data_IF_294552294071
#
_entry.id   IF_294552294071
#
_cell.length_a   1.000
_cell.length_b   1.000
_cell.length_c   1.000
_cell.angle_alpha   90.00
_cell.angle_beta   90.00
_cell.angle_gamma   90.00
#
_symmetry.space_group_name_H-M   'P 1'
#
loop_
_entity.id
_entity.type
_entity.pdbx_description
1 polymer ?
#
# COMPACT_ATOMS: atom_id res chain seq x y z
N UNK A 1 -2.06 -7.72 -0.61
CA UNK A 1 -2.39 -5.92 -0.44
C UNK A 1 -1.70 -5.61 -1.91
N UNK A 2 -0.67 -5.79 -2.33
CA UNK A 2 -0.10 -5.03 -3.91
C UNK A 2 -1.23 -5.59 -4.70
N UNK A 3 -1.67 -6.54 -4.93
CA UNK A 3 -3.15 -6.97 -6.10
C UNK A 3 -4.12 -6.00 -6.03
N UNK A 4 -4.69 -6.20 -5.04
CA UNK A 4 -6.20 -5.10 -4.52
C UNK A 4 -5.95 -3.79 -5.03
N UNK A 5 -5.22 -3.16 -4.20
CA UNK A 5 -4.62 -2.03 -4.78
C UNK A 5 -4.25 -1.65 -6.33
N UNK A 6 -3.52 -2.25 -6.67
CA UNK A 6 -3.33 -2.48 -8.51
C UNK A 6 -4.37 -2.56 -9.07
N UNK A 7 -5.20 -3.49 -8.22
CA UNK A 7 -6.30 -3.82 -9.39
C UNK A 7 -7.56 -2.59 -9.03
N UNK A 8 -7.80 -1.98 -7.84
CA UNK A 8 -8.35 -0.64 -7.51
C UNK A 8 -7.75 0.42 -8.79
N UNK A 9 -6.86 0.63 -8.72
CA UNK A 9 -5.96 1.95 -9.62
C UNK A 9 -6.03 1.09 -11.34
N UNK A 10 -6.27 0.34 -11.70
CA UNK A 10 -6.78 -0.65 -13.69
C UNK A 10 -8.25 -0.43 -13.09
N UNK A 11 -8.72 -0.51 -12.51
CA UNK A 11 -10.20 -0.04 -12.48
C UNK A 11 -10.14 1.20 -12.47
N UNK A 12 -10.06 2.04 -11.97
CA UNK A 12 -10.24 3.25 -11.90
C UNK A 12 -9.64 4.73 -12.85
N UNK A 13 -8.88 3.96 -14.01
CA UNK A 13 -8.07 4.28 -15.22
C UNK A 13 -9.33 3.68 -16.20
N UNK A 14 -9.59 2.17 -16.16
CA UNK A 14 -10.70 1.81 -16.92
C UNK A 14 -12.03 2.60 -16.94
N UNK A 15 -12.63 2.33 -15.61
CA UNK A 15 -13.79 3.03 -15.76
C UNK A 15 -13.66 4.75 -16.40
N UNK A 16 -12.11 5.44 -15.93
CA UNK A 16 -12.37 6.79 -16.27
C UNK A 16 -12.06 6.84 -17.90
N UNK A 17 -11.71 6.04 -19.13
CA UNK A 17 -12.14 5.47 -20.25
C UNK A 17 -13.35 5.52 -20.68
N UNK A 18 -14.34 4.74 -20.01
CA UNK A 18 -15.65 4.75 -19.86
C UNK A 18 -16.56 6.12 -20.07
N UNK A 19 -15.94 6.92 -19.53
CA UNK A 19 -16.51 8.36 -19.84
C UNK A 19 -16.51 8.75 -21.09
N UNK A 20 -15.46 8.60 -21.72
CA UNK A 20 -15.52 8.58 -23.53
C UNK A 20 -16.72 8.68 -24.33
N UNK A 21 -17.43 7.18 -23.87
CA UNK A 21 -18.74 6.05 -24.39
C UNK A 21 -19.62 7.06 -24.36
N UNK A 22 -19.70 7.82 -23.47
CA UNK A 22 -20.70 8.20 -22.41
C UNK A 22 -21.11 9.67 -23.07
N UNK A 23 -21.84 10.48 -22.69
CA UNK A 23 -22.04 11.79 -22.38
C UNK A 23 -22.35 12.25 -21.15
N UNK A 24 -22.88 13.21 -20.94
CA UNK A 24 -22.99 13.69 -19.59
C UNK A 24 -24.54 13.38 -19.25
N UNK A 25 -25.03 12.88 -17.67
CA UNK A 25 -24.23 13.49 -16.66
C UNK A 25 -23.29 12.23 -16.23
N UNK A 26 -23.36 11.14 -17.23
CA UNK A 26 -23.02 9.39 -16.90
C UNK A 26 -21.81 9.59 -16.86
N UNK A 27 -21.22 9.91 -18.13
CA UNK A 27 -19.76 10.71 -18.12
C UNK A 27 -18.66 11.09 -16.59
N UNK A 28 -19.20 12.00 -16.45
CA UNK A 28 -19.24 12.69 -15.06
C UNK A 28 -18.52 11.90 -13.51
N UNK A 29 -20.06 10.87 -13.61
CA UNK A 29 -20.33 9.56 -12.59
C UNK A 29 -19.24 8.65 -12.74
N UNK A 30 -18.78 8.29 -13.60
CA UNK A 30 -17.73 7.54 -14.34
C UNK A 30 -16.44 8.12 -13.80
N UNK A 31 -16.10 9.38 -14.45
CA UNK A 31 -14.93 9.61 -13.90
C UNK A 31 -14.57 10.28 -12.32
N UNK A 32 -15.51 10.18 -11.60
CA UNK A 32 -15.78 10.24 -10.43
C UNK A 32 -15.60 8.95 -9.48
N UNK A 33 -15.90 8.47 -10.35
CA UNK A 33 -16.21 6.89 -9.39
C UNK A 33 -14.83 6.31 -9.66
N UNK A 34 -14.25 6.12 -10.97
CA UNK A 34 -12.71 6.36 -11.39
C UNK A 34 -11.44 7.02 -10.48
N UNK A 35 -11.54 7.98 -10.01
CA UNK A 35 -11.01 8.76 -9.22
C UNK A 35 -11.04 8.60 -7.90
N UNK A 36 -12.26 7.98 -7.44
CA UNK A 36 -12.37 7.27 -5.90
C UNK A 36 -11.39 6.37 -5.96
N UNK A 37 -11.84 5.45 -7.12
CA UNK A 37 -10.99 4.02 -6.97
C UNK A 37 -9.55 3.82 -7.52
N UNK A 38 -8.93 4.99 -7.27
CA UNK A 38 -7.51 5.27 -7.58
C UNK A 38 -7.29 6.20 -6.20
N UNK A 39 -8.04 7.11 -5.53
CA UNK A 39 -7.47 6.97 -4.64
C UNK A 39 -7.74 5.97 -3.31
N UNK A 40 -8.68 4.93 -3.62
CA UNK A 40 -8.36 4.17 -2.35
C UNK A 40 -7.33 3.21 -2.75
N UNK A 41 -6.68 2.41 -3.85
CA UNK A 41 -5.55 2.06 -4.07
C UNK A 41 -4.18 2.59 -3.64
N UNK A 42 -4.33 3.97 -3.57
CA UNK A 42 -3.31 4.81 -2.52
C UNK A 42 -3.17 5.17 -0.96
N UNK A 43 -4.49 4.87 -0.53
CA UNK A 43 -4.59 4.82 0.75
C UNK A 43 -4.29 3.17 1.41
N UNK A 44 -4.67 2.26 0.67
CA UNK A 44 -4.55 0.78 0.63
C UNK A 44 -3.06 0.43 0.66
N UNK A 45 -2.52 1.00 0.00
CA UNK A 45 -0.61 1.00 -0.66
C UNK A 45 0.30 1.49 0.46
N UNK A 46 -0.51 3.02 1.26
CA UNK A 46 0.27 3.36 2.83
C UNK A 46 0.07 2.54 3.84
N UNK A 47 -1.24 1.88 3.89
CA UNK A 47 -1.74 0.78 5.05
C UNK A 47 -0.92 0.38 4.98
N UNK A 48 -0.70 -0.89 3.75
CA UNK A 48 -0.03 -1.65 3.79
C UNK A 48 1.54 -1.31 3.86
N UNK A 49 1.75 -0.34 3.48
CA UNK A 49 3.27 0.06 3.91
C UNK A 49 3.82 0.06 5.55
N UNK A 50 2.63 0.92 6.07
CA UNK A 50 2.72 1.44 7.24
C UNK A 50 2.89 -0.11 8.31
N UNK A 51 1.64 -0.74 7.84
CA UNK A 51 1.50 -2.28 9.00
C UNK A 51 2.82 -2.91 8.72
N UNK A 52 3.23 -2.75 7.20
CA UNK A 52 4.94 -3.72 7.41
C UNK A 52 5.75 -3.15 8.03
N UNK A 53 5.85 -1.90 7.98
CA UNK A 53 7.17 -1.34 8.75
C UNK A 53 6.82 -1.14 10.37
N UNK A 54 5.51 -1.29 11.03
CA UNK A 54 4.95 -1.84 12.27
C UNK A 54 5.76 -3.18 12.75
N UNK A 55 5.90 -4.18 11.93
CA UNK A 55 6.46 -5.39 12.19
C UNK A 55 8.39 -5.21 11.49
N UNK A 56 8.53 -4.53 10.67
CA UNK A 56 9.91 -4.79 10.57
C UNK A 56 10.50 -3.94 11.33
N UNK A 57 10.61 -3.06 12.03
CA UNK A 57 11.17 -2.19 12.63
C UNK A 57 11.60 -3.01 14.07
N UNK A 58 10.29 -3.21 14.94
CA UNK A 58 10.81 -4.00 15.71
C UNK A 58 11.36 -5.48 15.76
N UNK A 59 11.58 -6.10 14.78
CA UNK A 59 11.96 -6.89 14.36
C UNK A 59 13.60 -6.76 14.14
N UNK A 60 13.74 -6.36 13.05
CA UNK A 60 15.22 -5.58 13.40
C UNK A 60 16.18 -5.03 14.86
N UNK A 61 15.48 -3.95 15.47
CA UNK A 61 15.45 -3.64 16.90
C UNK A 61 15.73 -4.97 17.92
N UNK A 62 15.12 -6.57 17.68
CA UNK A 62 15.21 -7.61 18.52
C UNK A 62 16.51 -8.33 17.99
N UNK A 63 16.92 -8.48 16.53
CA UNK A 63 17.83 -8.93 16.18
C UNK A 63 19.22 -8.36 16.43
N UNK A 64 19.09 -6.73 16.22
CA UNK A 64 20.09 -6.12 16.95
C UNK A 64 20.29 -5.91 17.88
N UNK A 65 19.37 -6.45 19.15
CA UNK A 65 19.54 -6.49 20.85
C UNK A 65 19.77 -7.95 20.94
N UNK A 66 19.58 -9.26 20.41
CA UNK A 66 20.24 -10.51 20.02
C UNK A 66 21.97 -10.70 19.90
N UNK A 67 21.88 -10.01 19.11
CA UNK A 67 23.21 -9.41 18.33
C UNK A 67 24.50 -8.87 19.57
N UNK A 68 24.42 -8.24 20.09
CA UNK A 68 24.59 -7.63 21.06
C UNK A 68 25.06 -8.45 22.37
N UNK A 69 24.31 -8.77 23.01
CA UNK A 69 24.42 -10.05 24.14
C UNK A 69 24.90 -11.03 23.41
N UNK A 70 24.69 -11.81 22.48
CA UNK A 70 25.91 -12.62 21.57
C UNK A 70 27.04 -12.40 21.95
N UNK A 71 27.25 -10.90 21.15
CA UNK A 71 28.66 -10.48 21.00
C UNK A 71 29.30 -10.06 22.38
N UNK A 72 28.50 -9.91 23.34
CA UNK A 72 28.89 -9.30 24.78
C UNK A 72 29.29 -10.57 25.41
N UNK A 73 28.89 -11.64 25.32
CA UNK A 73 28.96 -13.02 25.77
C UNK A 73 30.27 -13.40 25.09
N UNK A 74 30.36 -13.40 24.22
CA UNK A 74 31.43 -13.63 24.00
C UNK A 74 32.95 -12.75 24.24
N UNK A 75 32.83 -11.57 24.56
CA UNK A 75 34.13 -10.70 24.75
C UNK A 75 34.40 -10.93 26.72
N UNK A 76 33.38 -12.05 27.11
CA UNK A 76 33.79 -11.76 28.52
C UNK A 76 34.35 -13.49 28.87
N UNK A 77 33.88 -14.79 28.28
CA UNK A 77 34.81 -15.63 27.65
C UNK A 77 36.37 -16.04 27.36
#
# INVERSE_FOLDING_TARGET
MAELGQSLLDFGKAVKLLRTCKGEPTGKAFSDLGTKSELLSIKLQKVAQQVLMNFEEPLKDYVRYFKVIFSSFFLWD
#
